data_IF_068594642340
#
_entry.id   IF_068594642340
#
_cell.length_a   1.000
_cell.length_b   1.000
_cell.length_c   1.000
_cell.angle_alpha   90.00
_cell.angle_beta   90.00
_cell.angle_gamma   90.00
#
_symmetry.space_group_name_H-M   'P 1'
#
loop_
_entity.id
_entity.type
_entity.pdbx_description
1 polymer ?
#
# COMPACT_ATOMS: atom_id res chain seq x y z
N UNK A 1 -14.05 -22.93 -1.93
CA UNK A 1 -13.01 -22.98 -1.96
C UNK A 1 -12.26 -21.65 -1.69
N UNK A 2 -13.09 -20.36 -2.19
CA UNK A 2 -12.75 -18.99 -1.54
C UNK A 2 -12.69 -18.38 -0.42
N UNK A 3 -13.60 -18.97 0.19
CA UNK A 3 -13.93 -18.53 1.87
C UNK A 3 -12.17 -18.75 2.43
N UNK A 4 -11.95 -20.31 2.41
CA UNK A 4 -10.44 -20.76 2.76
C UNK A 4 -8.82 -19.92 2.41
N UNK A 5 -9.23 -19.30 1.10
CA UNK A 5 -8.12 -18.26 0.83
C UNK A 5 -8.35 -17.34 1.41
N UNK A 6 -9.23 -16.52 1.24
CA UNK A 6 -9.71 -15.23 2.07
C UNK A 6 -9.06 -15.17 3.90
N UNK A 7 -9.08 -16.56 4.34
CA UNK A 7 -8.87 -16.82 5.72
C UNK A 7 -7.52 -17.26 5.74
N UNK A 8 -6.83 -17.65 4.84
CA UNK A 8 -4.96 -17.40 4.64
C UNK A 8 -4.29 -16.05 4.15
N UNK A 9 -5.41 -15.80 3.71
CA UNK A 9 -4.34 -14.12 3.15
C UNK A 9 -4.82 -13.25 4.32
N UNK A 10 -5.41 -13.21 4.70
CA UNK A 10 -5.86 -12.43 6.36
C UNK A 10 -5.28 -12.83 7.04
N UNK A 11 -4.61 -14.33 7.53
CA UNK A 11 -3.94 -15.06 8.58
C UNK A 11 -2.38 -13.96 8.17
N UNK A 12 -1.97 -14.07 6.84
CA UNK A 12 -0.48 -13.80 6.65
C UNK A 12 -0.81 -12.16 6.64
N UNK A 13 -1.61 -11.94 6.17
CA UNK A 13 -1.37 -10.34 6.36
C UNK A 13 -1.40 -9.75 8.14
N UNK A 14 -2.15 -10.48 8.91
CA UNK A 14 -1.99 -10.81 10.22
C UNK A 14 -0.71 -10.65 10.99
N UNK A 15 0.07 -11.48 10.06
CA UNK A 15 1.44 -12.21 10.61
C UNK A 15 2.17 -10.55 9.75
N UNK A 16 2.45 -10.68 8.55
CA UNK A 16 3.08 -9.45 8.37
C UNK A 16 3.00 -7.87 9.20
N UNK A 17 2.09 -7.99 9.76
CA UNK A 17 1.36 -6.51 10.26
C UNK A 17 2.02 -6.73 12.07
N UNK A 18 2.55 -8.10 12.56
CA UNK A 18 3.19 -8.39 13.66
C UNK A 18 4.66 -8.45 13.59
N UNK A 19 5.50 -8.57 12.25
CA UNK A 19 7.15 -8.29 12.09
C UNK A 19 7.14 -7.86 10.88
N UNK A 20 6.50 -6.55 10.77
CA UNK A 20 6.75 -5.50 9.41
C UNK A 20 8.60 -5.75 8.99
N UNK A 21 9.03 -5.21 8.31
CA UNK A 21 10.38 -5.14 7.98
C UNK A 21 10.82 -3.53 8.84
N UNK A 22 12.05 -3.31 8.58
CA UNK A 22 12.21 -2.02 9.11
C UNK A 22 12.10 -0.85 8.00
N UNK A 23 11.90 -1.03 7.12
CA UNK A 23 11.79 -0.05 6.00
C UNK A 23 9.94 0.11 6.15
N UNK A 24 9.12 -0.48 6.56
CA UNK A 24 7.81 -0.46 6.52
C UNK A 24 7.16 0.01 7.97
N UNK A 25 8.36 -0.39 8.61
CA UNK A 25 7.63 -0.12 10.59
C UNK A 25 8.39 2.03 10.11
N UNK A 26 9.16 1.90 9.41
CA UNK A 26 9.53 3.28 9.62
C UNK A 26 8.76 4.08 8.52
N UNK A 27 8.36 3.88 7.44
CA UNK A 27 7.34 4.70 6.71
C UNK A 27 5.75 4.47 7.54
N UNK A 28 5.43 3.67 8.20
CA UNK A 28 4.21 3.55 8.87
C UNK A 28 4.12 4.42 10.15
N UNK A 29 5.41 4.49 10.45
CA UNK A 29 5.62 5.82 11.52
C UNK A 29 5.39 7.01 11.28
N UNK A 30 5.42 7.34 10.11
CA UNK A 30 5.18 8.54 9.19
C UNK A 30 3.86 8.66 8.56
N UNK A 31 2.87 7.40 8.50
CA UNK A 31 1.11 7.15 8.00
C UNK A 31 0.34 7.40 9.04
N UNK A 32 0.92 6.12 9.98
CA UNK A 32 0.04 6.04 10.98
C UNK A 32 -0.77 7.42 11.86
N UNK A 33 -2.26 6.93 12.01
CA UNK A 33 -2.65 8.35 13.45
C UNK A 33 -3.03 9.19 12.41
N UNK A 34 -3.13 9.64 11.21
CA UNK A 34 -3.32 10.38 10.08
C UNK A 34 -2.42 11.21 10.27
N UNK A 35 -1.74 11.37 10.92
CA UNK A 35 -0.22 12.31 10.56
C UNK A 35 0.43 12.75 9.34
N UNK A 36 0.47 11.95 8.21
CA UNK A 36 0.45 12.86 6.45
C UNK A 36 -1.03 13.28 5.89
N UNK A 37 -0.64 14.69 6.25
CA UNK A 37 -1.90 15.16 6.20
C UNK A 37 -3.32 14.87 6.01
N UNK A 38 -3.31 14.38 7.44
CA UNK A 38 -4.84 14.08 7.31
C UNK A 38 -5.52 12.55 7.23
N UNK A 39 -4.70 12.22 6.29
CA UNK A 39 -4.96 10.65 5.55
C UNK A 39 -4.94 9.71 6.37
N UNK A 40 -6.34 8.82 6.08
CA UNK A 40 -5.77 7.56 6.98
C UNK A 40 -5.25 6.35 6.49
N UNK A 41 -4.37 5.73 6.81
CA UNK A 41 -3.49 4.67 6.00
C UNK A 41 -4.17 3.98 6.93
N UNK A 42 -4.08 2.40 6.16
CA UNK A 42 -4.07 1.16 6.54
C UNK A 42 -2.87 0.25 5.81
N UNK A 43 -2.15 -0.72 7.22
CA UNK A 43 -0.78 -1.12 6.87
C UNK A 43 -1.37 -2.82 6.15
N UNK A 44 -0.71 -3.52 5.69
CA UNK A 44 -0.94 -4.87 5.45
C UNK A 44 -2.40 -5.21 4.66
N UNK A 45 -2.73 -4.54 3.72
CA UNK A 45 -4.58 -3.77 3.40
C UNK A 45 -4.33 -5.41 2.40
N UNK A 46 -5.61 -6.27 2.40
CA UNK A 46 -5.96 -7.24 1.52
C UNK A 46 -6.86 -6.65 0.68
N UNK A 47 -6.41 -6.61 -0.39
CA UNK A 47 -7.24 -5.95 -1.64
C UNK A 47 -7.13 -7.50 -2.46
N UNK A 48 -8.30 -8.47 -1.98
CA UNK A 48 -7.98 -10.01 -2.67
C UNK A 48 -7.54 -9.59 -4.54
N UNK A 49 -7.04 -10.83 -4.73
CA UNK A 49 -5.99 -11.72 -4.32
C UNK A 49 -4.46 -11.17 -3.42
N UNK A 50 -4.83 -10.16 -3.31
CA UNK A 50 -3.49 -9.10 -3.07
C UNK A 50 -3.41 -8.60 -1.53
N UNK A 51 -1.99 -8.21 -1.03
CA UNK A 51 -1.89 -7.41 0.05
C UNK A 51 -0.85 -6.28 -0.01
N UNK A 52 -0.95 -5.04 0.29
CA UNK A 52 -0.23 -3.96 0.15
C UNK A 52 0.27 -3.34 1.17
N UNK A 53 1.19 -2.96 1.11
CA UNK A 53 2.08 -2.87 2.43
C UNK A 53 1.62 -1.61 2.93
N UNK A 54 0.53 -0.40 2.54
CA UNK A 54 -0.51 0.66 2.65
C UNK A 54 -1.20 0.84 2.04
N UNK A 55 -2.21 1.49 2.63
CA UNK A 55 -3.81 1.84 1.37
C UNK A 55 -4.44 2.55 2.23
N UNK A 56 -4.66 3.62 1.54
CA UNK A 56 -5.61 4.65 2.17
C UNK A 56 -6.73 4.62 1.96
N UNK A 57 -7.77 4.09 1.88
CA UNK A 57 -9.02 3.25 1.23
C UNK A 57 -9.91 4.44 1.06
N UNK A 58 -9.80 6.01 1.17
CA UNK A 58 -10.59 6.96 0.92
C UNK A 58 -10.33 7.59 -0.42
N UNK A 59 -9.27 7.25 -0.48
CA UNK A 59 -8.83 7.93 -2.43
C UNK A 59 -8.15 6.81 -2.85
N UNK A 60 -8.30 5.61 -2.56
CA UNK A 60 -7.74 4.26 -3.21
C UNK A 60 -5.60 4.65 -3.82
N UNK A 61 -5.52 5.16 -3.02
CA UNK A 61 -4.08 5.27 -2.41
C UNK A 61 -3.35 3.88 -2.02
N UNK A 62 -2.36 3.38 -2.69
CA UNK A 62 -1.66 2.41 -2.23
C UNK A 62 -0.33 2.68 -2.44
N UNK A 63 0.48 2.11 -1.47
CA UNK A 63 1.92 2.87 -1.34
C UNK A 63 2.67 1.27 -0.93
N UNK A 64 3.72 0.97 -1.42
CA UNK A 64 4.55 -0.45 -1.43
C UNK A 64 5.85 -0.05 -1.24
N UNK A 65 6.73 -1.07 -0.33
CA UNK A 65 8.07 -0.88 -0.40
C UNK A 65 8.97 -2.20 -0.55
N UNK A 66 9.76 -1.83 -1.54
CA UNK A 66 10.13 -3.36 -1.65
C UNK A 66 11.85 -2.86 -2.34
N UNK A 67 12.40 -4.02 -2.73
CA UNK A 67 14.27 -3.89 -3.17
C UNK A 67 14.29 -4.53 -4.45
N UNK A 68 13.37 -4.10 -5.24
CA UNK A 68 13.36 -4.43 -6.71
C UNK A 68 12.90 -5.92 -7.25
N UNK A 69 12.86 -6.77 -6.14
CA UNK A 69 12.04 -8.13 -6.07
C UNK A 69 10.85 -8.23 -7.37
N UNK A 70 10.42 -7.49 -8.83
CA UNK A 70 9.91 -7.63 -9.28
C UNK A 70 9.70 -8.87 -10.70
N UNK A 71 8.54 -9.32 -10.85
CA UNK A 71 8.21 -9.97 -12.06
C UNK A 71 7.60 -9.30 -12.66
N UNK A 72 8.40 -8.80 -13.72
CA UNK A 72 7.38 -7.24 -14.62
C UNK A 72 6.22 -8.01 -15.21
N UNK A 73 5.70 -9.45 -15.63
CA UNK A 73 4.48 -9.65 -15.96
C UNK A 73 3.37 -9.84 -15.10
N UNK A 74 4.53 -10.53 -13.91
CA UNK A 74 3.14 -10.47 -12.99
C UNK A 74 2.72 -9.19 -12.29
N UNK A 75 4.04 -7.75 -11.92
CA UNK A 75 3.76 -6.50 -11.81
C UNK A 75 2.44 -5.93 -12.42
N UNK A 76 2.49 -6.06 -14.01
CA UNK A 76 1.71 -5.53 -15.07
C UNK A 76 0.02 -5.82 -14.61
N UNK A 77 -0.31 -7.38 -14.88
CA UNK A 77 -1.11 -7.73 -14.18
C UNK A 77 -2.03 -7.21 -13.06
N UNK A 78 -1.26 -7.29 -12.04
CA UNK A 78 -1.36 -6.98 -10.84
C UNK A 78 -2.17 -5.37 -10.93
N UNK A 79 -1.17 -4.45 -11.46
CA UNK A 79 -1.20 -2.96 -11.58
C UNK A 79 -2.46 -2.74 -11.79
N UNK A 80 -2.97 -3.52 -13.31
CA UNK A 80 -3.68 -3.73 -14.75
C UNK A 80 -5.28 -3.82 -13.77
N UNK A 81 -5.23 -4.75 -12.68
CA UNK A 81 -6.58 -5.61 -11.87
C UNK A 81 -6.62 -4.00 -10.67
N UNK A 82 -5.75 -3.40 -10.11
CA UNK A 82 -6.03 -3.04 -8.84
C UNK A 82 -6.42 -1.72 -9.76
N UNK A 83 -5.75 -1.08 -10.76
CA UNK A 83 -5.91 -0.05 -11.24
C UNK A 83 -7.48 0.04 -11.56
N UNK A 84 -8.06 -1.09 -12.71
CA UNK A 84 -9.62 -1.57 -12.47
C UNK A 84 -10.27 -1.26 -11.48
N UNK A 85 -9.74 -1.75 -10.41
CA UNK A 85 -10.76 -1.15 -9.15
C UNK A 85 -10.59 0.28 -8.67
N UNK A 86 -10.03 0.89 -9.11
CA UNK A 86 -10.05 2.39 -8.68
C UNK A 86 -8.84 2.40 -8.01
N UNK A 87 -7.79 2.04 -7.45
CA UNK A 87 -6.52 2.19 -7.27
C UNK A 87 -5.27 2.48 -7.95
N UNK A 88 -4.64 3.58 -7.33
CA UNK A 88 -3.42 4.01 -7.72
C UNK A 88 -1.93 3.41 -6.72
N UNK A 89 -0.92 2.94 -7.38
CA UNK A 89 -0.13 2.45 -6.92
C UNK A 89 1.39 3.14 -7.19
N UNK A 90 1.49 3.36 -5.69
CA UNK A 90 3.12 4.04 -5.82
C UNK A 90 3.89 3.61 -5.39
N UNK A 91 5.36 3.18 -5.31
CA UNK A 91 6.24 1.77 -5.32
C UNK A 91 7.50 3.00 -4.90
N UNK A 92 8.01 2.51 -3.62
CA UNK A 92 9.38 2.96 -3.13
C UNK A 92 10.54 1.91 -3.10
N UNK A 93 11.61 2.36 -3.27
CA UNK A 93 12.86 1.60 -3.23
C UNK A 93 12.99 1.48 -1.35
N UNK A 94 13.74 0.55 -0.54
CA UNK A 94 13.78 0.23 0.60
C UNK A 94 15.13 1.73 0.49
N UNK A 95 15.89 2.13 -0.36
CA UNK A 95 17.10 2.76 -0.51
C UNK A 95 16.04 4.18 -0.02
N UNK A 96 15.13 4.54 -0.95
CA UNK A 96 14.21 5.50 -0.67
C UNK A 96 13.91 6.23 0.55
N UNK A 97 13.06 5.04 0.92
CA UNK A 97 12.56 5.07 2.51
C UNK A 97 13.99 4.84 3.40
N UNK A 98 15.10 4.51 3.15
CA UNK A 98 15.90 4.89 3.89
C UNK A 98 16.87 6.01 4.46
N UNK A 99 17.15 6.82 3.05
CA UNK A 99 17.94 7.64 2.74
C UNK A 99 17.04 8.85 2.60
N UNK A 100 15.77 8.84 1.72
CA UNK A 100 15.07 9.80 1.23
C UNK A 100 13.35 10.25 1.58
N UNK A 101 13.58 9.70 2.86
CA UNK A 101 12.24 9.47 3.25
C UNK A 101 11.17 11.23 3.58
N UNK A 102 11.46 11.95 3.32
CA UNK A 102 11.35 13.34 2.93
C UNK A 102 10.53 13.45 1.81
N UNK A 103 11.39 12.75 0.85
CA UNK A 103 10.93 13.30 -0.22
C UNK A 103 9.83 11.78 -0.44
N UNK A 104 9.73 10.85 -0.13
CA UNK A 104 9.15 9.61 -0.10
C UNK A 104 7.43 10.79 0.48
N UNK A 105 7.55 10.77 1.74
CA UNK A 105 6.40 11.60 1.96
C UNK A 105 5.82 12.92 1.54
N UNK A 106 6.34 13.43 0.60
CA UNK A 106 6.55 14.60 0.03
C UNK A 106 5.07 13.82 -1.27
N UNK A 107 6.03 12.99 -1.96
CA UNK A 107 5.26 12.36 -3.25
C UNK A 107 3.77 11.32 -2.71
N UNK A 108 4.13 11.15 -1.63
CA UNK A 108 2.61 10.57 -1.03
C UNK A 108 1.41 11.56 -0.87
N UNK A 109 1.90 13.02 -0.21
CA UNK A 109 1.09 13.62 0.25
C UNK A 109 0.48 14.48 -1.04
N UNK A 110 1.45 15.13 -1.68
CA UNK A 110 0.99 15.80 -3.34
C UNK A 110 0.31 14.77 -3.99
N UNK A 111 0.78 13.29 -4.15
CA UNK A 111 -0.30 12.52 -4.75
C UNK A 111 -1.62 12.29 -4.08
N UNK A 112 -1.66 12.38 -2.38
CA UNK A 112 -2.90 12.20 -1.39
C UNK A 112 -3.89 13.37 -2.24
N UNK A 113 -3.19 14.77 -2.11
CA UNK A 113 -4.32 15.56 -2.26
C UNK A 113 -4.87 16.10 -3.60
N UNK A 114 -3.89 15.20 -4.56
CA UNK A 114 -4.54 15.43 -6.05
C UNK A 114 -5.74 14.23 -6.30
N UNK A 115 -5.73 13.40 -5.48
CA UNK A 115 -6.83 12.53 -5.83
C UNK A 115 -8.03 12.55 -5.17
N UNK A 116 -9.35 12.21 -5.75
CA UNK A 116 -10.44 12.27 -5.41
C UNK A 116 -11.11 11.17 -4.36
N UNK A 117 -11.84 11.66 -3.72
CA UNK A 117 -12.31 10.19 -3.03
C UNK A 117 -12.93 9.11 -3.85
N UNK A 118 -12.11 8.23 -3.30
CA UNK A 118 -12.35 7.08 -3.91
C UNK A 118 -14.16 6.47 -4.35
N UNK A 119 -14.83 6.73 -5.51
CA UNK A 119 -15.61 5.76 -6.26
C UNK A 119 -15.49 3.97 -5.55
N UNK A 120 -16.85 3.58 -4.93
CA UNK A 120 -17.05 2.69 -4.80
C UNK A 120 -17.58 2.11 -5.85
N UNK A 121 -16.94 1.19 -6.94
CA UNK A 121 -17.40 0.33 -7.78
C UNK A 121 -18.75 -0.48 -6.92
N UNK A 122 -19.99 0.32 -7.43
CA UNK A 122 -21.01 -1.05 -6.80
C UNK A 122 -21.33 -2.25 -7.87
#
# INVERSE_FOLDING_TARGET
MALRINARLGQYARDMRREPTDYERRLWSALRASQLGGFKFRRQAVIEPYICDFLCPSIGLIVEVDDDRHDPIKDRDRDFDLAHQGYLVLRFSNADVRDNMEGVLSVILDRANALPPRQKIT
#
